data_IF_445066488329
#
_entry.id   IF_445066488329
#
_cell.length_a   1.000
_cell.length_b   1.000
_cell.length_c   1.000
_cell.angle_alpha   90.00
_cell.angle_beta   90.00
_cell.angle_gamma   90.00
#
_symmetry.space_group_name_H-M   'P 1'
#
loop_
_entity.id
_entity.type
_entity.pdbx_description
1 polymer ?
#
# COMPACT_ATOMS: atom_id res chain seq x y z
N UNK A 1 39.32 19.66 39.11
CA UNK A 1 38.96 18.28 38.65
C UNK A 1 37.86 17.73 39.35
N UNK A 2 37.69 17.90 40.58
CA UNK A 2 36.05 17.17 41.23
C UNK A 2 34.63 17.55 40.45
N UNK A 3 35.06 18.96 40.04
CA UNK A 3 33.73 19.73 38.93
C UNK A 3 33.91 19.37 37.67
N UNK A 4 34.80 19.02 37.09
CA UNK A 4 34.81 18.44 35.89
C UNK A 4 34.72 17.67 35.41
N UNK A 5 34.71 16.25 36.75
CA UNK A 5 34.39 14.75 36.50
C UNK A 5 32.77 14.92 36.55
N UNK A 6 32.56 15.38 37.56
CA UNK A 6 30.90 15.94 37.50
C UNK A 6 30.40 15.71 36.47
N UNK A 7 30.55 17.35 35.69
CA UNK A 7 30.25 17.62 34.16
C UNK A 7 30.48 16.53 33.38
N UNK A 8 31.15 16.11 33.25
CA UNK A 8 31.41 14.79 32.25
C UNK A 8 30.63 13.84 32.08
N UNK A 9 30.55 13.54 33.81
CA UNK A 9 29.33 11.97 34.03
C UNK A 9 28.36 12.42 33.95
N UNK A 10 27.09 13.78 34.02
CA UNK A 10 26.12 14.16 33.89
C UNK A 10 26.26 14.59 32.10
N UNK A 11 26.76 15.15 31.26
CA UNK A 11 27.11 14.94 30.15
C UNK A 11 26.92 13.64 29.36
N UNK A 12 27.61 12.51 29.97
CA UNK A 12 27.64 10.78 29.52
C UNK A 12 25.98 10.67 29.59
N UNK A 13 25.30 10.37 31.07
CA UNK A 13 24.59 10.25 31.44
C UNK A 13 22.90 11.45 30.42
N UNK A 14 23.23 12.33 30.08
CA UNK A 14 22.49 12.93 29.49
C UNK A 14 22.14 12.29 28.12
N UNK A 15 23.84 12.35 27.11
CA UNK A 15 23.78 11.48 25.63
C UNK A 15 23.28 9.99 26.08
N UNK A 16 22.97 9.52 27.00
CA UNK A 16 22.74 7.97 27.06
C UNK A 16 21.06 7.82 27.30
N UNK A 17 21.13 8.58 28.19
CA UNK A 17 19.31 9.10 27.82
C UNK A 17 18.81 9.68 26.52
N UNK A 18 19.29 10.32 25.75
CA UNK A 18 19.03 11.00 24.52
C UNK A 18 18.84 9.88 24.02
N UNK A 19 20.11 8.87 23.52
CA UNK A 19 20.40 7.89 22.82
C UNK A 19 19.23 6.96 22.67
N UNK A 20 19.21 6.63 24.25
CA UNK A 20 17.74 5.39 24.80
C UNK A 20 16.75 6.01 24.08
N UNK A 21 16.78 7.23 24.46
CA UNK A 21 14.76 8.20 24.01
C UNK A 21 14.49 7.93 22.79
N UNK A 22 15.85 8.28 21.50
CA UNK A 22 16.73 8.62 20.57
C UNK A 22 15.68 7.23 19.66
N UNK A 23 16.59 6.03 20.13
CA UNK A 23 16.31 4.58 19.52
C UNK A 23 14.92 3.99 19.91
N UNK A 24 14.14 4.45 21.55
CA UNK A 24 12.79 3.91 21.94
C UNK A 24 11.75 4.35 20.80
N UNK A 25 11.64 5.73 20.29
CA UNK A 25 10.86 6.65 19.58
C UNK A 25 11.49 6.40 17.75
N UNK A 26 12.30 5.34 17.29
CA UNK A 26 12.66 4.85 16.32
C UNK A 26 12.07 3.63 16.15
N UNK A 27 10.75 3.58 15.16
CA UNK A 27 10.30 2.19 15.17
C UNK A 27 10.90 1.71 14.57
N UNK A 28 11.77 -0.18 14.41
CA UNK A 28 12.52 -0.30 13.86
C UNK A 28 12.16 -0.08 12.51
N UNK A 29 13.79 -0.83 11.11
CA UNK A 29 12.78 -0.19 10.32
C UNK A 29 12.12 -0.81 9.30
N UNK A 30 10.87 -0.76 8.67
CA UNK A 30 10.50 -1.34 7.63
C UNK A 30 9.21 -2.07 8.19
N UNK A 31 8.92 -1.49 9.67
CA UNK A 31 8.24 -2.45 10.69
C UNK A 31 6.29 -2.01 10.26
N UNK A 32 6.13 -0.35 10.12
CA UNK A 32 5.08 -0.54 9.31
C UNK A 32 4.71 -0.53 8.35
N UNK A 33 5.16 -0.26 7.62
CA UNK A 33 5.04 -1.10 6.19
C UNK A 33 4.55 -2.34 5.95
N UNK A 34 5.45 -3.37 6.57
CA UNK A 34 5.19 -4.65 6.82
C UNK A 34 3.95 -5.01 7.48
N UNK A 35 3.91 -3.88 8.33
CA UNK A 35 2.25 -4.22 9.21
C UNK A 35 1.16 -4.19 8.52
N UNK A 36 1.03 -2.69 7.80
CA UNK A 36 0.30 -2.54 6.45
C UNK A 36 0.33 -3.65 5.59
N UNK A 37 1.05 -3.75 4.87
CA UNK A 37 1.02 -4.78 3.75
C UNK A 37 0.47 -6.21 4.11
N UNK A 38 0.70 -6.86 5.59
CA UNK A 38 0.41 -7.77 6.22
C UNK A 38 -1.53 -7.87 6.28
N UNK A 39 -2.32 -6.35 6.02
CA UNK A 39 -3.73 -6.69 6.17
C UNK A 39 -3.94 -6.50 4.61
N UNK A 40 -3.27 -6.32 4.00
CA UNK A 40 -4.01 -6.48 2.41
C UNK A 40 -4.08 -8.20 1.70
N UNK A 41 -5.44 -8.51 1.18
CA UNK A 41 -5.03 -9.64 0.64
C UNK A 41 -4.46 -10.21 -0.08
N UNK A 42 -3.93 -11.65 -0.02
CA UNK A 42 -2.65 -12.60 -0.76
C UNK A 42 -3.22 -12.40 -2.02
N UNK A 43 -4.41 -12.58 -2.65
CA UNK A 43 -4.45 -12.09 -3.84
C UNK A 43 -4.53 -10.94 -4.79
N UNK A 44 -3.81 -9.62 -4.04
CA UNK A 44 -3.29 -8.63 -5.00
C UNK A 44 -2.21 -9.38 -5.66
N UNK A 45 -2.71 -8.66 -7.17
CA UNK A 45 -1.65 -8.14 -8.12
C UNK A 45 -0.41 -7.79 -7.65
N UNK A 46 -0.70 -5.90 -7.84
CA UNK A 46 -0.16 -4.74 -7.82
C UNK A 46 -0.62 -4.07 -6.43
N UNK A 47 0.30 -3.85 -5.52
CA UNK A 47 0.42 -2.30 -4.76
C UNK A 47 1.62 -1.63 -5.07
N UNK A 48 0.33 -0.53 -5.16
CA UNK A 48 1.68 1.22 -5.01
C UNK A 48 1.66 1.55 -3.92
N UNK A 49 2.41 1.60 -3.13
CA UNK A 49 2.87 2.79 -2.24
C UNK A 49 3.03 4.00 -2.10
N UNK A 50 2.56 5.01 -1.86
CA UNK A 50 3.48 6.25 -1.69
C UNK A 50 3.19 7.18 -0.40
N UNK A 51 3.95 8.23 -0.68
CA UNK A 51 3.72 9.27 0.76
C UNK A 51 2.28 9.83 0.80
N UNK A 52 1.49 10.30 1.33
CA UNK A 52 0.49 11.35 1.75
C UNK A 52 0.84 12.97 1.58
N UNK A 53 1.72 13.49 0.47
CA UNK A 53 2.37 14.56 0.88
C UNK A 53 1.70 15.64 -0.15
N UNK A 54 1.78 16.65 -0.37
CA UNK A 54 1.71 17.55 -1.27
C UNK A 54 2.55 17.83 -2.48
N UNK A 55 3.55 17.35 -2.23
CA UNK A 55 4.61 16.73 -3.07
C UNK A 55 4.46 15.80 -3.98
N UNK A 56 4.08 14.17 -3.46
CA UNK A 56 3.36 13.65 -4.54
C UNK A 56 2.58 14.15 -5.52
N UNK A 57 1.40 15.03 -5.31
CA UNK A 57 0.60 14.92 -5.88
C UNK A 57 0.39 16.49 -6.70
N UNK A 58 1.84 16.70 -6.55
CA UNK A 58 2.41 17.63 -7.32
C UNK A 58 2.77 17.45 -8.68
N UNK A 59 3.69 16.36 -8.54
CA UNK A 59 4.12 15.84 -9.25
C UNK A 59 3.52 14.70 -10.15
N UNK A 60 2.55 14.23 -9.27
CA UNK A 60 1.38 13.54 -10.13
C UNK A 60 0.71 14.56 -10.75
N UNK A 61 0.16 15.21 -11.35
CA UNK A 61 -0.57 16.50 -11.33
C UNK A 61 0.30 17.31 -12.57
N UNK A 62 1.48 17.09 -12.90
CA UNK A 62 1.83 17.72 -13.41
C UNK A 62 2.80 16.74 -14.70
N UNK A 63 2.75 15.73 -14.62
CA UNK A 63 3.34 14.46 -15.24
C UNK A 63 2.52 13.36 -15.89
N UNK A 64 2.31 14.27 -17.40
CA UNK A 64 1.83 13.61 -18.53
C UNK A 64 1.42 11.50 -18.55
N UNK A 65 2.51 11.27 -18.18
CA UNK A 65 2.98 10.22 -18.51
C UNK A 65 2.11 9.14 -17.69
N UNK A 66 2.14 9.85 -16.35
CA UNK A 66 1.53 8.80 -14.58
C UNK A 66 -0.01 9.31 -15.33
N UNK A 67 -0.60 9.87 -15.63
CA UNK A 67 -2.03 10.27 -16.39
C UNK A 67 -2.36 9.23 -17.30
N UNK A 68 -1.76 9.36 -17.94
CA UNK A 68 -1.95 7.86 -18.74
C UNK A 68 -2.16 6.29 -18.63
N UNK A 69 -1.21 6.08 -17.63
CA UNK A 69 -1.24 4.49 -17.09
C UNK A 69 -2.39 4.22 -16.12
N UNK A 70 -2.92 5.26 -15.59
CA UNK A 70 -4.27 5.02 -14.63
C UNK A 70 -5.74 5.52 -15.14
N UNK A 71 -6.52 4.64 -15.21
CA UNK A 71 -7.92 5.19 -16.20
C UNK A 71 -8.34 6.38 -15.22
N UNK A 72 -9.18 7.53 -16.25
CA UNK A 72 -9.32 9.10 -15.49
C UNK A 72 -10.68 8.67 -14.27
N UNK A 73 -11.21 7.33 -14.74
CA UNK A 73 -12.44 7.41 -13.60
C UNK A 73 -12.04 7.05 -12.54
N UNK A 74 -10.81 5.82 -12.27
CA UNK A 74 -10.56 5.59 -11.22
C UNK A 74 -9.72 6.81 -10.29
N UNK A 75 -8.63 7.33 -10.83
CA UNK A 75 -7.96 8.71 -10.55
C UNK A 75 -9.12 9.56 -9.96
N UNK A 76 -10.25 10.06 -10.59
CA UNK A 76 -11.73 10.70 -10.37
C UNK A 76 -11.60 10.30 -8.76
N UNK A 77 -12.46 8.79 -9.05
CA UNK A 77 -12.64 8.61 -7.60
C UNK A 77 -11.88 8.37 -6.38
N UNK A 78 -10.55 8.18 -6.52
CA UNK A 78 -9.45 8.19 -5.88
C UNK A 78 -8.91 10.14 -5.11
N UNK A 79 -9.58 10.78 -6.21
CA UNK A 79 -9.29 12.22 -5.49
C UNK A 79 -10.06 12.59 -4.87
N UNK A 80 -11.61 11.91 -5.25
CA UNK A 80 -13.16 12.66 -4.34
C UNK A 80 -12.87 11.78 -2.91
N UNK A 81 -12.48 10.42 -3.23
CA UNK A 81 -11.97 10.14 -1.92
C UNK A 81 -10.94 11.34 -0.58
N UNK A 82 -9.65 11.28 -1.44
CA UNK A 82 -8.93 11.87 -0.87
C UNK A 82 -9.19 13.21 -0.50
N UNK A 83 -10.05 13.98 -1.06
CA UNK A 83 -10.68 15.55 -0.90
C UNK A 83 -11.57 15.27 0.03
N UNK A 84 -12.83 14.14 0.04
CA UNK A 84 -13.64 14.30 1.12
C UNK A 84 -13.18 13.53 2.42
N UNK A 85 -12.05 12.46 2.88
CA UNK A 85 -11.95 12.13 3.93
C UNK A 85 -10.07 12.33 4.30
N UNK A 86 -8.99 12.51 3.34
CA UNK A 86 -7.88 12.71 3.92
C UNK A 86 -7.42 14.40 3.81
N UNK A 87 -8.24 14.80 2.97
CA UNK A 87 -7.67 16.96 3.32
C UNK A 87 -9.01 17.07 4.37
N UNK A 88 -9.70 16.37 4.67
CA UNK A 88 -10.86 17.02 5.61
C UNK A 88 -10.18 17.51 6.66
N UNK A 89 -10.25 18.80 7.07
CA UNK A 89 -10.00 19.39 8.28
C UNK A 89 -9.48 18.72 9.36
N UNK A 90 -10.89 17.77 10.16
CA UNK A 90 -10.57 17.01 11.24
C UNK A 90 -9.78 15.92 10.94
N UNK A 91 -9.56 15.27 10.28
CA UNK A 91 -8.90 14.11 9.63
C UNK A 91 -7.21 14.35 8.92
N UNK A 92 -6.86 14.91 8.69
CA UNK A 92 -5.84 15.29 7.59
C UNK A 92 -4.82 15.30 8.68
N UNK A 93 -4.95 15.73 10.00
CA UNK A 93 -3.53 15.43 10.91
C UNK A 93 -3.03 14.01 10.96
N UNK A 94 -4.39 13.38 10.80
CA UNK A 94 -3.58 12.07 11.00
C UNK A 94 -3.26 10.97 9.81
N UNK A 95 -3.29 11.63 8.84
CA UNK A 95 -2.85 10.90 7.26
C UNK A 95 -1.92 11.25 6.96
N UNK A 96 -1.61 12.84 7.30
CA UNK A 96 -0.38 13.91 6.29
C UNK A 96 0.74 13.04 6.80
N UNK A 97 1.72 13.00 5.46
CA UNK A 97 2.88 11.88 5.64
C UNK A 97 3.06 10.45 5.88
N UNK A 98 1.21 9.56 6.28
CA UNK A 98 1.26 8.45 6.48
C UNK A 98 1.83 7.83 5.09
N UNK A 99 2.11 6.60 4.43
CA UNK A 99 1.93 6.05 3.24
C UNK A 99 0.83 5.16 2.79
N UNK A 100 0.14 5.85 2.01
CA UNK A 100 -0.97 5.18 1.27
C UNK A 100 -0.07 4.15 0.33
N UNK A 101 -1.10 2.70 0.97
CA UNK A 101 -1.03 1.63 0.03
C UNK A 101 -2.84 1.50 -0.72
N UNK A 102 -2.25 1.89 -2.47
CA UNK A 102 -2.99 1.45 -3.27
C UNK A 102 -2.81 -0.47 -4.02
N UNK A 103 -3.74 -1.19 -3.15
CA UNK A 103 -3.66 -2.91 -3.70
C UNK A 103 -5.21 -2.97 -5.16
N UNK A 104 -4.64 -3.48 -6.16
CA UNK A 104 -5.10 -3.97 -7.40
C UNK A 104 -5.29 -5.68 -7.12
N UNK A 105 -7.02 -5.80 -7.21
CA UNK A 105 -7.14 -7.20 -6.89
C UNK A 105 -8.19 -7.52 -8.06
N UNK A 106 -8.04 -8.87 -8.70
CA UNK A 106 -8.63 -9.38 -9.35
C UNK A 106 -9.94 -9.81 -9.00
N UNK A 107 -11.11 -9.58 -9.63
CA UNK A 107 -12.74 -9.64 -9.36
C UNK A 107 -13.13 -10.88 -9.28
N UNK A 108 -14.11 -11.92 -9.16
CA UNK A 108 -14.86 -12.58 -9.58
C UNK A 108 -15.75 -12.11 -11.18
N UNK A 109 -16.71 -10.89 -10.54
CA UNK A 109 -17.31 -10.21 -11.94
C UNK A 109 -16.60 -9.64 -12.77
N UNK A 110 -15.19 -10.33 -13.28
CA UNK A 110 -15.06 -9.98 -14.95
C UNK A 110 -14.21 -8.36 -14.56
N UNK A 111 -14.11 -7.72 -13.19
CA UNK A 111 -13.06 -6.33 -13.24
C UNK A 111 -12.82 -6.47 -12.21
N UNK A 112 -11.91 -5.10 -11.99
CA UNK A 112 -10.83 -5.09 -10.89
C UNK A 112 -10.68 -4.04 -9.50
N UNK A 113 -11.00 -4.88 -8.74
CA UNK A 113 -11.27 -3.87 -7.15
C UNK A 113 -10.09 -3.41 -6.50
N UNK A 114 -10.28 -2.37 -6.21
CA UNK A 114 -9.31 -1.35 -5.80
C UNK A 114 -9.20 -1.46 -4.23
N UNK A 115 -8.16 -1.61 -3.18
CA UNK A 115 -8.16 -1.36 -1.71
C UNK A 115 -6.96 -0.50 -1.08
N UNK A 116 -8.13 1.05 -0.85
CA UNK A 116 -6.75 1.62 -0.04
C UNK A 116 -6.40 1.22 1.55
N UNK A 117 -5.43 1.07 1.89
CA UNK A 117 -4.79 0.99 3.13
C UNK A 117 -3.96 1.94 3.67
N UNK A 118 -4.25 2.16 4.89
CA UNK A 118 -3.37 3.71 5.22
C UNK A 118 -3.27 3.17 6.83
N UNK A 119 -2.27 3.83 7.41
CA UNK A 119 -2.44 3.94 9.13
C UNK A 119 -2.35 5.09 9.61
N UNK A 120 -3.07 5.50 10.91
CA UNK A 120 -3.00 6.92 11.10
C UNK A 120 -1.99 6.85 12.26
N UNK A 121 -1.41 7.99 12.27
CA UNK A 121 -1.26 8.64 14.24
C UNK A 121 -1.94 8.11 14.86
N UNK A 122 -0.63 8.00 16.06
CA UNK A 122 -0.91 7.64 17.13
C UNK A 122 -2.65 8.59 17.96
N UNK A 123 -3.35 8.50 18.62
CA UNK A 123 -4.44 9.55 18.85
C UNK A 123 -5.81 9.32 17.71
N UNK A 124 -5.49 9.11 17.03
CA UNK A 124 -6.74 8.92 16.05
C UNK A 124 -7.62 7.87 16.47
N UNK A 125 -9.10 8.34 16.88
CA UNK A 125 -10.40 7.76 17.26
C UNK A 125 -11.54 7.54 15.88
N UNK A 126 -11.78 6.44 15.46
CA UNK A 126 -13.01 5.90 15.05
C UNK A 126 -14.29 7.14 14.60
N UNK A 127 -14.64 7.66 15.75
CA UNK A 127 -15.17 9.22 15.91
C UNK A 127 -15.18 9.92 15.45
N UNK A 128 -13.88 10.24 15.42
CA UNK A 128 -13.50 11.88 14.11
C UNK A 128 -14.00 11.77 12.74
N UNK A 129 -14.14 10.29 12.12
CA UNK A 129 -14.75 9.92 11.01
C UNK A 129 -16.57 10.24 11.21
N UNK A 130 -17.30 10.03 11.99
CA UNK A 130 -18.37 10.41 12.35
C UNK A 130 -18.79 12.04 12.14
N UNK A 131 -17.82 12.59 12.83
CA UNK A 131 -18.37 14.21 13.22
C UNK A 131 -17.64 14.75 11.87
N UNK A 132 -16.22 14.22 10.96
CA UNK A 132 -16.41 14.46 9.79
C UNK A 132 -17.25 14.89 9.05
N UNK A 133 -18.25 13.65 8.80
CA UNK A 133 -19.40 13.61 8.09
C UNK A 133 -20.72 14.41 8.41
N UNK A 134 -20.79 14.88 9.71
CA UNK A 134 -21.73 15.97 10.43
C UNK A 134 -21.46 17.29 9.80
N UNK A 135 -20.32 17.54 9.62
CA UNK A 135 -19.82 18.73 9.04
C UNK A 135 -20.72 19.49 7.80
N UNK A 136 -21.10 20.74 7.94
CA UNK A 136 -21.85 21.37 6.67
C UNK A 136 -20.98 21.09 5.35
N UNK A 137 -21.55 20.56 4.61
CA UNK A 137 -21.68 19.95 2.99
C UNK A 137 -20.43 19.29 2.84
N UNK A 138 -20.40 18.30 4.08
CA UNK A 138 -19.05 17.08 3.96
C UNK A 138 -19.69 16.30 2.73
N UNK A 139 -21.10 16.14 2.33
CA UNK A 139 -21.22 15.04 1.09
C UNK A 139 -21.24 13.75 1.57
N UNK A 140 -20.73 13.07 3.16
CA UNK A 140 -20.49 12.10 3.25
C UNK A 140 -21.95 11.48 4.49
N UNK A 141 -22.51 10.53 3.67
CA UNK A 141 -23.14 9.98 4.79
C UNK A 141 -22.78 8.63 5.30
N UNK A 142 -22.60 8.20 6.83
CA UNK A 142 -22.29 7.32 7.36
C UNK A 142 -22.91 6.61 7.95
N UNK A 143 -22.76 4.64 8.37
CA UNK A 143 -23.29 4.07 9.26
C UNK A 143 -22.70 3.05 9.15
N UNK A 144 -22.39 2.75 10.97
CA UNK A 144 -21.54 2.16 10.81
C UNK A 144 -21.58 0.68 10.18
N UNK A 145 -20.56 -0.11 10.16
CA UNK A 145 -20.11 -1.44 9.80
C UNK A 145 -19.80 -1.95 10.65
N UNK A 146 -20.64 -3.52 10.70
CA UNK A 146 -19.40 -4.89 11.36
C UNK A 146 -19.26 -5.81 9.94
N UNK A 147 -17.88 -6.13 10.20
CA UNK A 147 -17.89 -7.18 8.94
C UNK A 147 -16.36 -7.74 9.49
N UNK A 148 -16.53 -8.93 9.34
CA UNK A 148 -15.11 -10.26 9.86
C UNK A 148 -15.08 -9.78 11.35
N UNK A 149 -16.04 -9.14 12.26
CA UNK A 149 -15.78 -9.30 13.38
C UNK A 149 -14.78 -8.11 13.67
N UNK A 150 -14.58 -7.06 12.90
CA UNK A 150 -14.26 -5.68 13.08
C UNK A 150 -15.04 -4.51 12.56
N UNK A 151 -14.94 -3.35 13.48
CA UNK A 151 -16.19 -2.06 13.36
C UNK A 151 -15.59 -1.49 12.05
N UNK A 152 -16.26 -0.81 11.48
CA UNK A 152 -16.16 -0.08 10.59
C UNK A 152 -17.27 0.98 10.09
N UNK A 153 -17.15 1.23 8.93
CA UNK A 153 -18.31 2.35 8.46
C UNK A 153 -18.74 1.89 6.60
N UNK A 154 -19.63 2.31 6.33
CA UNK A 154 -20.05 2.68 5.11
C UNK A 154 -20.30 3.82 4.73
N UNK A 155 -19.86 4.76 4.25
CA UNK A 155 -19.70 5.99 3.55
C UNK A 155 -20.21 5.81 2.21
N UNK A 156 -21.40 6.24 2.49
CA UNK A 156 -22.08 7.00 0.96
C UNK A 156 -21.66 8.39 0.19
N UNK A 157 -20.71 8.70 -0.68
CA UNK A 157 -20.44 9.78 -1.51
C UNK A 157 -20.99 10.45 -2.45
N UNK A 158 -21.78 11.56 -1.94
CA UNK A 158 -22.60 11.94 -2.68
C UNK A 158 -22.21 12.51 -4.33
N UNK A 159 -21.12 13.11 -4.25
CA UNK A 159 -20.45 13.21 -5.46
C UNK A 159 -20.16 11.79 -6.42
N UNK A 160 -19.99 10.46 -6.02
CA UNK A 160 -19.33 10.02 -6.78
C UNK A 160 -20.69 8.90 -6.75
N UNK A 161 -22.30 9.16 -5.99
CA UNK A 161 -22.99 7.90 -5.56
C UNK A 161 -22.84 6.39 -5.78
N UNK A 162 -21.44 6.55 -5.02
CA UNK A 162 -21.07 5.65 -4.50
C UNK A 162 -21.01 4.76 -2.96
N UNK A 163 -21.24 3.71 -2.26
CA UNK A 163 -20.78 3.49 -1.03
C UNK A 163 -18.89 2.91 -1.34
N UNK A 164 -18.69 3.64 -0.75
CA UNK A 164 -16.86 3.46 0.28
C UNK A 164 -17.29 2.33 1.24
N UNK A 165 -16.61 1.06 1.81
CA UNK A 165 -16.62 0.22 2.87
C UNK A 165 -15.46 0.54 3.72
N UNK A 166 -15.26 1.03 4.51
CA UNK A 166 -13.66 1.60 5.49
C UNK A 166 -14.21 0.16 6.68
N UNK A 167 -12.94 -0.45 7.02
CA UNK A 167 -12.64 -1.39 8.47
C UNK A 167 -11.61 -0.77 8.80
N UNK A 168 -11.43 -0.61 10.19
CA UNK A 168 -10.28 -0.47 11.36
C UNK A 168 -9.71 -2.22 11.66
N UNK A 169 -8.70 -2.25 10.79
CA UNK A 169 -7.43 -3.54 11.09
C UNK A 169 -6.90 -2.88 12.84
N UNK A 170 -6.46 -4.27 12.92
CA UNK A 170 -5.60 -3.90 14.41
C UNK A 170 -4.52 -2.64 14.57
N UNK A 171 -4.11 -2.05 15.17
CA UNK A 171 -2.76 -1.18 15.52
C UNK A 171 -3.03 0.08 14.54
N UNK A 172 -4.58 0.86 14.44
CA UNK A 172 -4.67 2.09 13.43
C UNK A 172 -4.37 1.37 12.52
N UNK A 173 -4.38 0.51 11.57
CA UNK A 173 -4.80 0.41 10.14
C UNK A 173 -5.91 0.09 9.66
N UNK A 174 -6.08 1.33 8.81
CA UNK A 174 -7.58 1.52 8.07
C UNK A 174 -7.81 0.88 6.47
N UNK A 175 -8.33 0.21 6.36
CA UNK A 175 -8.76 -0.42 4.40
C UNK A 175 -10.28 -0.19 4.56
N UNK A 176 -10.09 0.24 3.23
CA UNK A 176 -11.21 1.06 2.69
C UNK A 176 -11.24 0.36 1.10
N UNK A 177 -12.74 0.33 0.73
CA UNK A 177 -13.02 -0.53 -0.89
C UNK A 177 -14.30 0.23 -1.48
N UNK A 178 -14.06 0.25 -2.81
CA UNK A 178 -15.67 0.61 -3.26
C UNK A 178 -16.76 -0.99 -3.36
N UNK A 179 -15.42 -1.93 -3.09
CA UNK A 179 -15.59 -3.37 -3.34
C UNK A 179 -16.22 -4.12 -1.93
N UNK A 180 -17.73 -4.36 -1.21
CA UNK A 180 -17.76 -4.91 -0.27
C UNK A 180 -16.95 -6.23 -0.06
N UNK A 181 -16.97 -7.01 -0.69
CA UNK A 181 -15.93 -8.63 -0.84
C UNK A 181 -14.83 -8.45 -0.59
N UNK A 182 -14.36 -7.33 -1.43
CA UNK A 182 -12.81 -7.08 -0.94
C UNK A 182 -12.32 -6.50 0.31
N UNK A 183 -13.28 -6.16 1.17
CA UNK A 183 -13.31 -5.66 2.75
C UNK A 183 -13.20 -7.05 3.21
N UNK A 184 -14.56 -7.69 3.05
CA UNK A 184 -14.97 -8.97 3.59
C UNK A 184 -13.14 -9.77 3.42
N UNK A 185 -12.89 -9.74 2.68
CA UNK A 185 -11.15 -10.28 2.37
C UNK A 185 -10.24 -9.70 3.07
N UNK A 186 -10.39 -8.50 3.19
CA UNK A 186 -9.26 -8.13 4.14
C UNK A 186 -9.36 -7.93 5.62
N UNK A 187 -10.23 -8.39 6.19
CA UNK A 187 -10.96 -8.82 7.50
C UNK A 187 -10.38 -10.10 8.18
N UNK A 188 -10.17 -11.33 6.52
CA UNK A 188 -10.28 -12.74 7.18
C UNK A 188 -8.45 -13.41 7.55
N UNK A 189 -8.73 -13.67 8.70
CA UNK A 189 -7.07 -14.07 9.22
C UNK A 189 -5.90 -14.73 8.86
N UNK A 190 -6.80 -15.65 7.57
CA UNK A 190 -5.83 -15.82 6.10
C UNK A 190 -4.66 -15.01 5.55
N UNK A 191 -4.96 -14.05 5.59
CA UNK A 191 -4.04 -13.05 5.31
C UNK A 191 -2.99 -13.12 6.14
N UNK A 192 -3.26 -12.81 7.30
CA UNK A 192 -2.02 -12.73 8.66
C UNK A 192 -1.77 -13.51 8.64
N UNK A 193 -1.38 -14.99 8.54
CA UNK A 193 -1.17 -16.23 9.39
C UNK A 193 0.39 -16.69 8.14
N UNK A 194 -0.24 -16.14 6.63
CA UNK A 194 1.14 -16.51 5.82
C UNK A 194 1.80 -14.92 5.69
N UNK A 195 3.37 -15.14 5.76
CA UNK A 195 4.30 -14.43 5.59
C UNK A 195 3.78 -13.46 4.45
N UNK A 196 4.36 -12.20 4.54
CA UNK A 196 3.91 -11.07 3.76
C UNK A 196 3.85 -11.54 2.13
N UNK A 197 3.15 -11.60 1.41
CA UNK A 197 3.12 -12.00 0.07
C UNK A 197 3.84 -10.65 -0.89
N UNK A 198 5.40 -9.84 -0.20
CA UNK A 198 5.77 -9.66 -1.29
C UNK A 198 7.38 -9.47 -0.59
N UNK A 199 8.42 -8.87 -1.14
CA UNK A 199 9.60 -8.61 -0.81
C UNK A 199 9.17 -7.10 -0.35
N UNK A 200 9.83 -6.75 0.57
CA UNK A 200 10.05 -5.02 1.27
C UNK A 200 11.06 -4.64 0.38
N UNK A 201 10.43 -3.38 0.22
CA UNK A 201 12.11 -2.53 -0.03
C UNK A 201 13.32 -2.64 1.01
N UNK A 202 14.23 -2.14 0.87
CA UNK A 202 14.94 -2.00 1.93
C UNK A 202 14.21 -0.10 2.33
N UNK A 203 14.56 0.05 3.79
CA UNK A 203 13.93 1.82 4.42
C UNK A 203 14.81 2.19 3.39
N UNK A 204 16.27 2.58 2.80
CA UNK A 204 16.86 3.71 2.43
C UNK A 204 16.43 3.54 1.46
N UNK A 205 15.69 2.85 -0.10
CA UNK A 205 15.60 2.50 -1.20
C UNK A 205 14.24 3.56 -0.72
N UNK A 206 13.22 2.79 0.10
CA UNK A 206 11.60 3.73 0.27
C UNK A 206 11.74 5.12 0.42
N UNK A 207 12.67 5.62 1.54
CA UNK A 207 12.51 7.36 1.92
C UNK A 207 13.11 7.84 0.97
N UNK A 208 13.78 7.36 -0.10
CA UNK A 208 14.04 7.95 -1.51
C UNK A 208 13.70 8.15 -2.63
N UNK A 209 12.28 7.29 -2.58
CA UNK A 209 11.69 6.87 -3.47
C UNK A 209 10.20 7.71 -3.56
N UNK A 210 10.11 8.26 -4.76
CA UNK A 210 8.48 9.16 -5.08
C UNK A 210 7.56 8.15 -5.17
N UNK A 211 7.07 6.88 -5.18
CA UNK A 211 6.26 6.00 -4.66
C UNK A 211 7.02 4.60 -5.09
N UNK A 212 6.36 3.39 -4.35
CA UNK A 212 6.94 1.80 -4.78
C UNK A 212 5.80 1.09 -5.44
N UNK A 213 6.24 0.07 -6.37
CA UNK A 213 5.50 -0.78 -7.24
C UNK A 213 5.17 -2.23 -6.54
N UNK A 214 4.85 -3.17 -6.01
CA UNK A 214 5.46 -4.34 -5.58
C UNK A 214 4.20 -5.28 -6.47
N UNK A 215 4.90 -6.09 -6.97
CA UNK A 215 4.09 -7.16 -7.93
C UNK A 215 3.67 -8.48 -7.83
N UNK A 216 3.35 -9.09 -7.85
CA UNK A 216 2.54 -10.40 -7.35
C UNK A 216 2.62 -10.64 -8.66
N UNK A 217 3.64 -11.47 -9.22
CA UNK A 217 3.47 -12.15 -10.65
C UNK A 217 2.66 -13.25 -11.09
N UNK A 218 2.13 -14.09 -9.75
CA UNK A 218 1.30 -15.02 -9.80
C UNK A 218 0.31 -14.42 -9.80
N UNK A 219 -0.35 -13.46 -8.88
CA UNK A 219 -1.84 -12.60 -9.65
C UNK A 219 -1.88 -11.61 -11.18
N UNK A 220 -0.77 -12.05 -11.75
CA UNK A 220 -0.58 -11.06 -13.31
C UNK A 220 -1.70 -12.14 -13.96
N UNK A 221 -1.44 -12.89 -14.12
CA UNK A 221 -2.93 -13.67 -15.19
C UNK A 221 -4.15 -13.27 -14.99
N UNK A 222 -4.91 -13.81 -13.74
CA UNK A 222 -5.81 -13.36 -13.45
C UNK A 222 -6.06 -11.81 -13.70
N UNK A 223 -5.43 -10.94 -12.93
CA UNK A 223 -5.67 -9.79 -13.48
C UNK A 223 -5.89 -9.29 -15.16
N UNK A 224 -4.98 -9.40 -16.10
CA UNK A 224 -4.73 -10.18 -17.12
C UNK A 224 -5.83 -10.25 -18.16
N UNK A 225 -6.75 -11.26 -17.08
CA UNK A 225 -7.90 -11.99 -18.48
C UNK A 225 -9.04 -11.53 -17.82
N UNK A 226 -8.91 -10.37 -16.77
CA UNK A 226 -10.09 -9.52 -16.46
C UNK A 226 -10.00 -7.87 -17.24
N UNK A 227 -8.95 -7.51 -17.74
CA UNK A 227 -8.86 -6.17 -17.82
C UNK A 227 -8.50 -6.05 -19.77
N UNK A 228 -8.16 -7.55 -20.47
CA UNK A 228 -7.58 -7.44 -21.63
C UNK A 228 -8.93 -8.15 -22.54
N UNK A 229 -9.14 -7.94 -23.27
CA UNK A 229 -10.72 -9.12 -24.39
C UNK A 229 -9.56 -10.20 -24.65
N UNK A 230 -8.33 -9.82 -25.22
CA UNK A 230 -7.17 -10.43 -26.02
C UNK A 230 -6.21 -11.00 -25.04
N UNK A 231 -6.48 -12.57 -24.87
CA UNK A 231 -5.62 -13.19 -23.88
C UNK A 231 -4.63 -13.70 -24.56
N UNK A 232 -4.27 -13.00 -25.69
CA UNK A 232 -2.87 -12.92 -26.11
C UNK A 232 -1.70 -12.17 -26.53
N UNK A 233 -1.28 -11.69 -25.03
CA UNK A 233 -1.07 -10.82 -25.43
C UNK A 233 0.61 -10.88 -24.84
N UNK A 234 1.14 -11.39 -26.20
CA UNK A 234 2.83 -11.93 -26.36
C UNK A 234 3.84 -10.96 -25.34
N UNK A 235 3.16 -9.60 -24.99
CA UNK A 235 4.31 -8.47 -24.73
C UNK A 235 4.57 -8.91 -23.18
N UNK A 236 3.43 -9.58 -22.66
CA UNK A 236 3.65 -9.85 -21.26
C UNK A 236 3.64 -11.36 -20.43
N UNK A 237 3.56 -12.31 -21.85
CA UNK A 237 3.88 -13.39 -21.31
C UNK A 237 4.92 -14.10 -20.52
N UNK A 238 5.98 -13.23 -20.64
CA UNK A 238 7.37 -13.34 -19.60
C UNK A 238 6.99 -12.79 -18.31
N UNK A 239 6.46 -12.09 -18.25
CA UNK A 239 5.72 -11.37 -16.91
C UNK A 239 4.97 -12.53 -16.19
N UNK A 240 3.98 -12.96 -16.76
CA UNK A 240 2.76 -13.71 -16.49
C UNK A 240 3.16 -15.13 -16.03
N UNK A 241 4.37 -15.37 -16.17
CA UNK A 241 4.86 -16.86 -16.07
C UNK A 241 6.38 -16.52 -15.29
N UNK A 242 6.29 -15.79 -15.02
CA UNK A 242 7.43 -15.98 -13.56
C UNK A 242 6.93 -16.24 -12.40
N UNK A 243 7.10 -16.59 -11.71
CA UNK A 243 6.83 -17.32 -10.28
C UNK A 243 7.17 -16.60 -8.93
N UNK A 244 7.00 -15.11 -8.94
CA UNK A 244 7.83 -14.42 -7.92
C UNK A 244 6.89 -13.03 -7.83
N UNK A 245 7.95 -12.24 -6.96
CA UNK A 245 7.24 -11.07 -6.33
C UNK A 245 8.35 -9.91 -7.00
N UNK A 246 8.26 -8.66 -7.35
CA UNK A 246 9.28 -7.92 -7.49
C UNK A 246 9.08 -6.61 -6.70
N UNK A 247 9.77 -5.62 -6.18
CA UNK A 247 9.59 -4.76 -5.55
C UNK A 247 10.60 -3.32 -6.18
N UNK A 248 9.53 -2.72 -6.83
CA UNK A 248 10.29 -1.40 -7.45
C UNK A 248 9.93 -0.20 -7.22
N UNK A 249 10.96 0.76 -6.93
CA UNK A 249 10.87 1.95 -7.11
C UNK A 249 10.69 2.69 -8.47
N UNK A 250 9.37 3.60 -8.07
CA UNK A 250 9.17 4.47 -9.18
C UNK A 250 10.28 6.05 -9.39
N UNK A 251 11.08 6.15 -9.90
CA UNK A 251 11.69 7.07 -10.28
C UNK A 251 11.19 7.68 -11.87
N UNK A 252 11.18 9.38 -11.23
CA UNK A 252 10.00 9.82 -12.85
C UNK A 252 11.59 11.14 -13.36
N UNK A 253 11.84 11.16 -14.08
CA UNK A 253 12.11 12.29 -15.05
C UNK A 253 11.51 13.38 -15.99
N UNK A 254 11.08 14.01 -16.49
CA UNK A 254 10.40 15.20 -17.09
C UNK A 254 9.20 14.25 -18.15
N UNK A 255 10.36 13.11 -19.08
CA UNK A 255 10.18 12.51 -20.13
C UNK A 255 9.82 11.23 -19.89
N UNK A 256 10.07 10.54 -18.61
CA UNK A 256 10.34 9.22 -18.84
C UNK A 256 9.84 8.26 -17.15
N UNK A 257 9.01 7.59 -17.04
CA UNK A 257 8.74 6.44 -15.88
C UNK A 257 9.90 5.55 -15.82
N UNK A 258 10.81 5.55 -14.82
CA UNK A 258 11.54 4.75 -14.33
C UNK A 258 11.16 3.57 -13.45
N UNK A 259 11.02 2.34 -13.00
CA UNK A 259 11.08 1.86 -12.40
C UNK A 259 12.40 0.86 -12.01
N UNK A 260 12.74 1.31 -10.82
CA UNK A 260 13.62 0.18 -10.37
C UNK A 260 14.01 -0.52 -9.56
N UNK A 261 14.53 -1.92 -9.59
CA UNK A 261 14.23 -3.13 -8.00
C UNK A 261 14.18 -4.36 -8.27
N UNK A 262 14.36 -5.15 -7.05
CA UNK A 262 14.69 -6.37 -7.00
C UNK A 262 12.76 -7.37 -7.40
N UNK A 263 13.79 -8.56 -8.25
CA UNK A 263 12.81 -9.57 -8.20
C UNK A 263 13.21 -10.67 -7.57
N UNK A 264 12.21 -10.94 -6.41
CA UNK A 264 12.70 -12.64 -5.61
C UNK A 264 11.84 -13.77 -6.54
N UNK A 265 12.45 -14.73 -7.01
CA UNK A 265 11.62 -16.07 -7.56
C UNK A 265 11.49 -17.14 -6.65
N UNK A 266 10.20 -17.18 -6.57
CA UNK A 266 9.69 -18.62 -5.52
C UNK A 266 10.68 -20.16 -6.02
N UNK A 267 11.36 -20.34 -4.98
CA UNK A 267 12.30 -21.27 -5.68
C UNK A 267 11.26 -22.52 -6.11
N UNK A 268 10.51 -22.76 -5.38
CA UNK A 268 9.20 -24.49 -5.49
C UNK A 268 8.11 -24.14 -6.44
N UNK A 269 8.44 -23.29 -6.92
CA UNK A 269 7.56 -22.99 -8.20
C UNK A 269 8.08 -23.13 -9.55
N UNK A 270 7.87 -24.16 -10.62
CA UNK A 270 9.01 -24.47 -11.49
C UNK A 270 8.88 -22.83 -12.49
N UNK A 271 10.06 -22.14 -12.72
CA UNK A 271 9.99 -21.02 -13.16
C UNK A 271 9.96 -21.78 -14.75
N UNK A 272 9.56 -21.71 -16.01
CA UNK A 272 9.22 -22.58 -17.25
C UNK A 272 10.27 -21.33 -18.40
N UNK A 273 11.05 -19.95 -17.29
CA UNK A 273 11.62 -19.42 -18.15
C UNK A 273 13.15 -19.64 -18.40
N UNK A 274 13.72 -20.42 -17.98
CA UNK A 274 14.72 -20.96 -17.87
C UNK A 274 15.00 -22.15 -17.78
N UNK A 275 14.52 -23.43 -18.16
CA UNK A 275 15.40 -24.14 -17.77
C UNK A 275 17.06 -24.47 -18.75
N UNK A 276 17.71 -24.18 -18.25
CA UNK A 276 19.36 -24.31 -18.78
C UNK A 276 19.34 -25.64 -19.65
N UNK A 277 19.84 -25.74 -20.39
CA UNK A 277 20.01 -26.71 -21.47
C UNK A 277 20.66 -28.12 -20.41
N UNK A 278 20.92 -28.69 -19.10
CA UNK A 278 21.49 -29.66 -18.54
C UNK A 278 20.86 -30.92 -19.27
N UNK A 279 21.33 -31.44 -20.54
CA UNK A 279 21.64 -32.50 -20.77
C UNK A 279 22.63 -33.37 -19.82
N UNK A 280 21.69 -34.56 -18.67
CA UNK A 280 22.30 -35.42 -17.99
C UNK A 280 23.26 -35.76 -19.69
N UNK A 281 25.02 -36.20 -19.14
CA UNK A 281 25.74 -36.93 -19.85
C UNK A 281 25.32 -38.46 -19.89
N UNK A 282 24.63 -39.23 -20.67
CA UNK A 282 24.46 -40.50 -20.88
C UNK A 282 26.05 -41.04 -20.80
N UNK A 283 26.23 -42.06 -19.45
CA UNK A 283 27.61 -42.80 -19.52
C UNK A 283 27.00 -44.22 -20.44
N UNK A 284 27.57 -43.87 -21.37
CA UNK A 284 27.69 -45.43 -22.02
C UNK A 284 28.25 -46.45 -21.50
#
# INVERSE_FOLDING_TARGET
MKKQIVVTLILLIATAFITVVYFKNLNPPGTKTSRVMGTIPGNAALIFEFNNDQGFYDIFTDNKLLAAVISKQKIGELDTLRTALLLNPLLERFFIGQNIFISLHPSQKNNTDLLLTISATKGFEPSAIDQAAKQPNSGLLITPLNIGGRQGFTIYITALKKRFYLVSNAENIFSGSFSKELIEQSTTNENRKNKPPFVLLSEQQNANSLANLYVNYSQLTPLFDQLFSNKNTDIFKSFRLLPGMAALTLNYKTDALMFSGSTAIQPNKAASLFKPFYRPATNS
#
